data_IF_167411135897
#
_entry.id   IF_167411135897
#
_cell.length_a   1.000
_cell.length_b   1.000
_cell.length_c   1.000
_cell.angle_alpha   90.00
_cell.angle_beta   90.00
_cell.angle_gamma   90.00
#
_symmetry.space_group_name_H-M   'P 1'
#
loop_
_entity.id
_entity.type
_entity.pdbx_description
1 polymer ?
#
# COMPACT_ATOMS: atom_id res chain seq x y z
N UNK A 1 -12.75 1.25 11.43
CA UNK A 1 -11.00 2.27 11.47
C UNK A 1 -10.35 2.59 12.91
N UNK A 2 -9.17 1.65 12.49
CA UNK A 2 -7.82 1.67 13.71
C UNK A 2 -6.93 3.11 13.45
N UNK A 3 -6.98 4.07 14.17
CA UNK A 3 -6.37 5.15 13.85
C UNK A 3 -5.50 5.39 14.75
N UNK A 4 -3.92 5.35 14.74
CA UNK A 4 -3.29 5.42 16.02
C UNK A 4 -2.80 7.64 15.28
N UNK A 5 -2.95 8.04 16.97
CA UNK A 5 -2.38 9.84 16.45
C UNK A 5 -1.37 9.70 17.34
N UNK A 6 -0.29 10.50 16.78
CA UNK A 6 1.46 10.58 17.81
C UNK A 6 1.90 11.74 17.71
N UNK A 7 1.81 12.71 18.72
CA UNK A 7 2.26 14.05 18.74
C UNK A 7 2.64 14.07 20.06
N UNK A 8 3.63 14.96 20.57
CA UNK A 8 4.16 15.31 21.63
C UNK A 8 3.13 16.15 22.56
N UNK A 9 1.89 17.25 21.97
CA UNK A 9 1.64 18.14 22.25
C UNK A 9 0.06 17.77 22.79
N UNK A 10 -0.42 17.62 23.68
CA UNK A 10 -1.88 16.73 23.97
C UNK A 10 -2.73 17.64 23.78
N UNK A 11 -2.95 19.18 23.16
CA UNK A 11 -3.70 20.19 22.70
C UNK A 11 -3.78 19.65 21.41
N UNK A 12 -3.21 19.46 20.55
CA UNK A 12 -2.80 19.23 19.33
C UNK A 12 -3.33 17.82 18.34
N UNK A 13 -3.13 16.37 19.60
CA UNK A 13 -3.82 15.63 19.49
C UNK A 13 -5.33 15.35 20.15
N UNK A 14 -5.36 16.26 20.92
CA UNK A 14 -7.32 16.35 21.69
C UNK A 14 -8.33 17.07 20.47
N UNK A 15 -7.35 17.86 19.32
CA UNK A 15 -7.97 18.82 18.72
C UNK A 15 -8.51 17.93 17.40
N UNK A 16 -6.87 17.14 16.91
CA UNK A 16 -7.00 16.19 15.98
C UNK A 16 -8.39 15.11 16.22
N UNK A 17 -7.97 14.29 17.64
CA UNK A 17 -8.74 13.19 17.72
C UNK A 17 -10.51 14.07 17.38
N UNK A 18 -10.61 14.66 17.99
CA UNK A 18 -12.43 15.52 17.81
C UNK A 18 -12.49 15.96 16.67
N UNK A 19 -11.50 16.04 15.94
CA UNK A 19 -12.19 16.85 14.54
C UNK A 19 -12.14 15.17 13.57
N UNK A 20 -11.83 14.28 14.01
CA UNK A 20 -11.44 12.74 13.46
C UNK A 20 -12.48 12.39 13.45
N UNK A 21 -13.12 12.41 15.30
CA UNK A 21 -14.51 11.79 15.95
C UNK A 21 -15.61 12.38 14.79
N UNK A 22 -15.34 13.57 14.64
CA UNK A 22 -16.68 14.20 13.51
C UNK A 22 -16.34 14.17 12.75
N UNK A 23 -15.59 13.69 11.79
CA UNK A 23 -15.65 12.70 10.92
C UNK A 23 -16.54 11.73 10.56
N UNK A 24 -16.02 11.21 11.33
CA UNK A 24 -16.45 9.67 11.70
C UNK A 24 -18.19 9.73 11.73
N UNK A 25 -18.20 10.47 12.80
CA UNK A 25 -19.65 10.60 12.96
C UNK A 25 -20.59 10.89 11.51
N UNK A 26 -20.04 11.86 10.91
CA UNK A 26 -20.61 12.26 10.04
C UNK A 26 -20.65 11.26 8.88
N UNK A 27 -19.92 10.52 8.37
CA UNK A 27 -19.82 9.29 7.44
C UNK A 27 -20.16 8.10 7.87
N UNK A 28 -20.79 7.84 9.17
CA UNK A 28 -21.04 6.61 9.55
C UNK A 28 -19.92 5.56 9.57
N UNK A 29 -18.80 6.03 9.65
CA UNK A 29 -17.50 5.58 9.98
C UNK A 29 -17.30 5.02 11.23
N UNK A 30 -17.27 3.69 11.90
CA UNK A 30 -16.87 3.29 13.25
C UNK A 30 -15.00 3.82 12.94
N UNK A 31 -14.91 4.50 14.38
CA UNK A 31 -13.50 4.60 15.10
C UNK A 31 -13.00 4.02 15.61
N UNK A 32 -11.79 3.09 15.77
CA UNK A 32 -11.17 3.24 16.95
C UNK A 32 -10.05 4.24 17.67
N UNK A 33 -9.40 4.93 18.04
CA UNK A 33 -7.91 6.31 18.09
C UNK A 33 -7.84 5.58 19.67
N UNK A 34 -6.46 5.72 19.07
CA UNK A 34 -5.76 5.63 19.65
C UNK A 34 -4.54 6.51 19.64
N UNK A 35 -4.38 7.02 21.06
CA UNK A 35 -3.23 7.92 21.34
C UNK A 35 -2.03 7.94 21.55
N UNK A 36 -1.19 8.76 21.40
CA UNK A 36 0.27 8.44 21.91
C UNK A 36 1.17 9.59 21.66
N UNK A 37 2.13 10.04 23.09
CA UNK A 37 3.01 10.49 23.36
C UNK A 37 4.10 10.10 22.92
N UNK A 38 5.48 10.59 22.50
CA UNK A 38 6.60 10.66 22.34
C UNK A 38 7.24 9.80 23.32
N UNK A 39 6.60 9.83 24.66
CA UNK A 39 7.35 9.68 25.92
C UNK A 39 6.88 7.93 26.04
N UNK A 40 5.72 7.34 25.01
CA UNK A 40 5.38 6.42 24.76
C UNK A 40 5.97 4.48 23.86
N UNK A 41 6.42 5.94 23.14
CA UNK A 41 7.28 5.15 21.72
C UNK A 41 8.27 4.27 21.99
N UNK A 42 8.73 4.04 23.55
CA UNK A 42 10.02 3.06 23.79
C UNK A 42 9.38 2.17 24.60
N UNK A 43 8.13 2.49 24.63
CA UNK A 43 7.62 1.34 25.73
C UNK A 43 7.20 -0.23 25.02
N UNK A 44 7.59 -1.87 25.54
CA UNK A 44 6.94 -2.93 25.07
C UNK A 44 6.29 -3.40 24.14
N UNK A 45 5.14 -2.19 24.61
CA UNK A 45 3.88 -2.22 24.26
C UNK A 45 3.65 -1.97 22.63
N UNK A 46 4.39 -0.93 22.03
CA UNK A 46 4.58 -0.45 21.13
C UNK A 46 5.24 -1.42 19.65
N UNK A 47 5.12 -2.74 20.40
CA UNK A 47 5.72 -3.54 19.00
C UNK A 47 4.70 -4.10 18.17
N UNK A 48 4.10 -3.96 17.73
CA UNK A 48 2.63 -3.98 16.83
C UNK A 48 1.82 -3.31 16.60
N UNK A 49 2.18 -3.02 14.97
CA UNK A 49 1.43 -2.05 14.49
C UNK A 49 0.34 -2.44 13.44
N UNK A 50 -0.02 -3.96 13.80
CA UNK A 50 -0.51 -4.84 13.04
C UNK A 50 -2.13 -4.97 12.77
N UNK A 51 -2.85 -4.06 13.47
CA UNK A 51 -4.43 -3.53 14.03
C UNK A 51 -4.40 -1.82 13.73
N UNK A 52 -3.10 -1.53 12.87
CA UNK A 52 -3.59 0.04 12.75
C UNK A 52 -3.76 0.24 11.11
N UNK A 53 -4.76 0.96 11.14
CA UNK A 53 -5.25 1.25 9.40
C UNK A 53 -4.38 2.25 8.89
N UNK A 54 -4.77 3.82 10.52
CA UNK A 54 -3.96 4.82 9.60
C UNK A 54 -2.97 5.46 10.77
N UNK A 55 -1.91 6.09 10.66
CA UNK A 55 -1.22 6.79 11.53
C UNK A 55 -0.92 8.33 11.20
N UNK A 56 -1.74 8.76 12.38
CA UNK A 56 -1.22 10.93 12.10
C UNK A 56 -0.04 10.66 13.13
N UNK A 57 0.77 11.13 12.17
CA UNK A 57 2.52 11.20 12.83
C UNK A 57 3.04 12.66 12.73
N UNK A 58 3.32 13.46 13.59
CA UNK A 58 3.58 14.46 13.74
C UNK A 58 5.65 14.61 13.76
N UNK A 59 6.40 14.82 12.80
CA UNK A 59 7.00 15.11 12.20
C UNK A 59 8.51 15.69 13.76
N UNK A 60 8.03 16.46 14.11
CA UNK A 60 8.52 16.94 15.17
C UNK A 60 8.79 16.70 16.90
N UNK A 61 8.64 15.56 16.98
CA UNK A 61 8.96 15.49 18.42
C UNK A 61 10.30 15.31 19.44
N UNK A 62 10.03 15.41 20.31
CA UNK A 62 11.47 15.79 20.77
C UNK A 62 12.12 14.26 21.36
N UNK A 63 13.57 14.57 20.87
CA UNK A 63 13.93 13.17 21.09
C UNK A 63 13.86 11.98 19.78
N UNK A 64 12.67 12.18 18.95
CA UNK A 64 12.11 11.45 18.20
C UNK A 64 12.04 11.27 16.46
N UNK A 65 12.58 11.36 15.90
CA UNK A 65 12.58 12.24 13.90
C UNK A 65 11.07 10.99 13.99
N UNK A 66 9.90 11.60 13.23
CA UNK A 66 8.90 11.45 13.02
C UNK A 66 9.30 10.45 11.80
N UNK A 67 9.86 10.93 10.76
CA UNK A 67 10.59 10.46 9.51
C UNK A 67 11.45 9.31 9.63
N UNK A 68 11.96 8.84 10.44
CA UNK A 68 12.82 7.76 11.16
C UNK A 68 11.69 6.60 11.69
N UNK A 69 10.96 7.12 12.52
CA UNK A 69 9.68 6.23 12.77
C UNK A 69 9.00 5.61 11.67
N UNK A 70 8.57 6.64 10.85
CA UNK A 70 7.66 6.54 9.74
C UNK A 70 8.60 5.18 8.62
N UNK A 71 9.99 5.59 8.86
CA UNK A 71 10.64 4.28 8.30
C UNK A 71 10.37 2.65 8.57
N UNK A 72 10.25 2.98 9.91
CA UNK A 72 10.77 1.61 10.87
C UNK A 72 9.42 0.95 10.62
N UNK A 73 8.25 1.92 10.95
CA UNK A 73 6.60 1.55 10.58
C UNK A 73 6.70 0.89 9.33
N UNK A 74 6.96 1.37 8.23
CA UNK A 74 6.52 0.70 7.00
C UNK A 74 7.74 -0.50 7.08
N UNK A 75 8.86 -0.62 7.75
CA UNK A 75 9.51 -2.30 7.39
C UNK A 75 8.72 -3.29 8.19
N UNK A 76 7.74 -2.54 9.22
CA UNK A 76 6.97 -3.86 10.13
C UNK A 76 5.36 -3.81 9.39
N UNK A 77 4.86 -2.95 8.67
CA UNK A 77 3.52 -2.78 8.32
C UNK A 77 3.40 -2.02 6.89
N UNK A 78 3.65 -2.54 5.80
CA UNK A 78 3.79 -1.56 4.71
C UNK A 78 2.46 -1.00 4.30
N UNK A 79 1.70 -1.53 5.02
CA UNK A 79 -0.05 -1.03 4.52
C UNK A 79 -0.50 -0.31 5.09
N UNK A 80 0.17 0.23 6.35
CA UNK A 80 -0.48 1.45 7.33
C UNK A 80 -0.58 2.60 6.23
N UNK A 81 -1.96 3.29 6.27
CA UNK A 81 -1.24 4.73 5.99
C UNK A 81 -0.95 5.76 6.51
N UNK A 82 0.31 6.02 6.04
CA UNK A 82 0.91 7.26 7.30
C UNK A 82 0.38 9.06 6.66
N UNK A 83 -0.06 9.65 7.76
CA UNK A 83 -0.49 10.79 7.08
C UNK A 83 0.58 11.57 8.21
N UNK A 84 1.30 12.19 7.34
CA UNK A 84 2.34 13.18 8.33
C UNK A 84 1.77 14.45 8.81
N UNK A 85 1.98 14.38 10.11
CA UNK A 85 1.63 16.38 10.74
C UNK A 85 2.80 17.46 10.91
N UNK A 86 2.88 18.66 10.41
CA UNK A 86 4.16 19.46 10.99
C UNK A 86 3.47 20.78 10.60
N UNK A 87 4.27 21.45 11.67
CA UNK A 87 4.00 22.73 11.64
C UNK A 87 4.68 23.55 10.42
N UNK A 88 5.63 22.82 10.24
CA UNK A 88 6.52 23.34 8.62
C UNK A 88 6.18 22.53 7.06
N UNK A 89 5.59 23.01 6.53
CA UNK A 89 5.31 22.84 5.44
C UNK A 89 6.54 22.69 4.11
N UNK A 90 7.75 22.62 4.58
CA UNK A 90 8.84 22.27 3.60
C UNK A 90 9.33 20.72 3.65
N UNK A 91 8.68 19.75 4.72
CA UNK A 91 8.94 18.53 4.80
C UNK A 91 8.15 17.88 4.26
N UNK A 92 7.02 18.35 3.28
CA UNK A 92 5.87 17.68 2.44
C UNK A 92 6.95 16.51 1.52
N UNK A 93 7.98 17.52 1.02
CA UNK A 93 8.85 16.62 -0.20
C UNK A 93 9.36 15.42 0.61
N UNK A 94 9.47 15.48 1.58
CA UNK A 94 10.43 13.87 2.30
C UNK A 94 9.17 12.79 2.44
N UNK A 95 8.31 13.10 2.46
CA UNK A 95 6.93 11.85 2.95
C UNK A 95 7.08 10.91 1.41
N UNK A 96 7.82 11.44 0.26
CA UNK A 96 7.87 10.41 -0.60
C UNK A 96 8.53 8.91 -0.48
N UNK A 97 9.75 9.35 0.51
CA UNK A 97 10.44 8.09 0.44
C UNK A 97 9.53 7.10 1.39
N UNK A 98 9.00 7.26 2.12
CA UNK A 98 8.19 6.41 3.13
C UNK A 98 6.99 5.96 2.71
N UNK A 99 6.54 6.26 1.14
CA UNK A 99 4.90 6.52 0.82
C UNK A 99 3.83 6.74 1.45
N UNK A 100 4.01 8.22 2.11
CA UNK A 100 2.69 8.72 2.90
C UNK A 100 1.83 9.14 2.35
N UNK A 101 0.45 8.58 2.61
CA UNK A 101 -1.06 8.85 2.03
C UNK A 101 -1.23 10.89 1.66
N UNK A 102 -0.23 11.25 2.82
CA UNK A 102 -0.66 12.80 2.85
C UNK A 102 0.02 13.65 3.93
N UNK A 103 -0.31 14.45 3.97
CA UNK A 103 0.58 15.86 4.84
C UNK A 103 -0.28 17.03 5.30
N UNK A 104 -0.18 16.83 6.48
CA UNK A 104 -1.21 18.28 6.86
C UNK A 104 -0.61 19.12 7.30
N UNK A 105 -0.38 20.26 7.01
CA UNK A 105 0.16 21.61 7.83
C UNK A 105 -0.87 22.15 8.78
N UNK A 106 -0.12 22.19 9.79
CA UNK A 106 -0.21 23.10 11.40
C UNK A 106 -0.93 24.08 10.74
N UNK A 107 -1.70 25.08 11.29
CA UNK A 107 -3.28 24.23 11.94
C UNK A 107 -3.97 23.87 10.89
N UNK A 108 -4.35 22.41 11.48
CA UNK A 108 -5.27 21.58 10.38
C UNK A 108 -6.83 22.01 10.00
N UNK A 109 -7.53 22.26 8.63
CA UNK A 109 -8.28 23.01 8.66
C UNK A 109 -9.13 21.22 8.56
N UNK A 110 -10.80 21.45 9.06
CA UNK A 110 -11.50 20.24 8.60
C UNK A 110 -11.34 19.96 7.22
N UNK A 111 -12.19 20.92 6.38
CA UNK A 111 -11.92 20.82 4.98
C UNK A 111 -10.35 19.58 4.73
N UNK A 112 -8.93 20.04 4.71
CA UNK A 112 -8.09 19.64 4.65
C UNK A 112 -7.91 18.24 5.20
N UNK A 113 -8.34 17.49 6.28
CA UNK A 113 -8.33 16.36 7.39
C UNK A 113 -9.80 15.51 6.49
N UNK A 114 -10.73 15.85 6.28
CA UNK A 114 -11.59 15.30 5.95
C UNK A 114 -11.22 14.80 4.48
N UNK A 115 -11.19 15.80 3.39
CA UNK A 115 -10.54 14.92 2.08
C UNK A 115 -9.30 14.11 2.35
N UNK A 116 -8.50 14.25 3.28
CA UNK A 116 -7.63 12.94 3.27
C UNK A 116 -8.30 11.92 3.99
N UNK A 117 -8.89 12.03 5.17
CA UNK A 117 -9.85 10.63 5.72
C UNK A 117 -10.65 10.27 3.99
N UNK A 118 -11.09 10.98 3.95
CA UNK A 118 -12.33 10.27 2.97
C UNK A 118 -11.11 9.55 1.80
N UNK A 119 -10.05 10.33 1.12
CA UNK A 119 -9.33 9.28 0.70
C UNK A 119 -8.37 8.05 0.97
N UNK A 120 -8.10 8.34 2.50
CA UNK A 120 -8.01 7.06 3.07
C UNK A 120 -9.06 5.69 3.15
N UNK A 121 -10.11 5.96 3.62
CA UNK A 121 -11.20 5.56 3.45
C UNK A 121 -11.68 5.35 2.32
N UNK A 122 -11.74 5.63 1.22
CA UNK A 122 -11.81 5.02 0.25
C UNK A 122 -11.05 3.86 -0.43
N UNK A 123 -9.42 4.20 0.25
CA UNK A 123 -8.38 3.23 -0.32
C UNK A 123 -8.51 2.24 0.54
N UNK A 124 -9.09 2.44 1.60
CA UNK A 124 -9.35 0.79 2.90
C UNK A 124 -10.44 0.24 2.34
N UNK A 125 -11.27 0.86 1.85
CA UNK A 125 -12.54 0.30 1.67
C UNK A 125 -12.46 -0.73 0.39
N UNK A 126 -11.70 -0.21 -0.44
CA UNK A 126 -11.50 -0.70 -1.71
C UNK A 126 -10.15 -2.17 -1.65
N UNK A 127 -9.54 -2.17 -0.20
CA UNK A 127 -8.88 -2.98 -0.11
C UNK A 127 -9.98 -4.01 0.95
N UNK A 128 -10.43 -3.84 1.96
CA UNK A 128 -12.11 -4.44 2.03
C UNK A 128 -12.61 -5.74 1.24
N UNK A 129 -12.79 -6.75 1.10
CA UNK A 129 -12.85 -8.17 0.63
C UNK A 129 -11.91 -8.18 -0.71
N UNK A 130 -10.79 -7.60 -0.24
CA UNK A 130 -10.22 -7.71 -1.84
C UNK A 130 -9.17 -9.50 -1.71
N UNK A 131 -9.18 -10.40 -2.43
CA UNK A 131 -8.30 -11.21 -2.50
C UNK A 131 -6.65 -10.85 -2.19
N UNK A 132 -6.33 -11.92 -0.87
CA UNK A 132 -5.19 -11.58 -0.77
C UNK A 132 -4.53 -13.05 -0.77
N UNK A 133 -3.16 -13.23 -0.94
CA UNK A 133 -2.08 -14.51 -1.24
C UNK A 133 -0.83 -14.33 -0.01
N UNK A 134 -0.75 -15.36 0.33
CA UNK A 134 0.17 -15.26 1.66
C UNK A 134 1.48 -16.52 1.21
N UNK A 135 2.59 -15.41 1.17
CA UNK A 135 3.69 -16.17 0.72
C UNK A 135 4.80 -16.37 2.18
N UNK A 136 5.07 -17.60 2.33
CA UNK A 136 6.17 -17.71 4.05
C UNK A 136 7.79 -17.47 3.18
N UNK A 137 7.89 -16.29 4.45
CA UNK A 137 9.34 -15.85 4.63
C UNK A 137 10.20 -15.83 5.58
N UNK A 138 10.90 -16.81 5.70
CA UNK A 138 11.71 -17.75 6.57
C UNK A 138 10.71 -18.21 7.47
N UNK A 139 10.18 -17.76 8.91
CA UNK A 139 9.36 -18.26 9.51
C UNK A 139 8.47 -17.01 9.69
N UNK A 140 8.41 -16.12 9.18
CA UNK A 140 7.13 -14.91 8.95
C UNK A 140 6.39 -15.68 7.82
N UNK A 141 5.08 -14.71 7.21
CA UNK A 141 4.57 -14.74 6.24
C UNK A 141 4.35 -13.23 5.64
N UNK A 142 4.23 -12.84 5.01
CA UNK A 142 3.55 -12.00 3.72
C UNK A 142 2.63 -12.12 3.07
N UNK A 143 1.98 -11.12 3.48
CA UNK A 143 0.82 -11.05 2.84
C UNK A 143 0.40 -9.62 1.78
N UNK A 144 -0.38 -10.18 0.22
CA UNK A 144 -0.32 -9.23 -0.57
C UNK A 144 -2.09 -9.08 -0.88
N UNK A 145 -2.05 -8.08 -1.14
CA UNK A 145 -3.50 -7.69 -1.85
C UNK A 145 -3.25 -8.09 -3.06
N UNK A 146 -4.46 -9.15 -3.68
CA UNK A 146 -4.26 -9.20 -5.50
C UNK A 146 -3.97 -7.92 -6.49
N UNK A 147 -4.51 -7.11 -5.79
CA UNK A 147 -4.72 -5.26 -6.35
C UNK A 147 -3.40 -4.60 -6.50
N UNK A 148 -2.70 -4.92 -5.39
CA UNK A 148 -1.39 -4.19 -5.28
C UNK A 148 -0.44 -4.96 -6.00
N UNK A 149 -0.06 -5.89 -6.44
CA UNK A 149 0.81 -7.05 -6.94
C UNK A 149 0.42 -6.40 -8.66
N UNK A 150 1.85 -6.36 -9.24
CA UNK A 150 1.87 -5.74 -10.89
C UNK A 150 2.29 -6.76 -11.76
N UNK A 151 3.35 -7.87 -11.38
CA UNK A 151 3.55 -9.13 -11.50
C UNK A 151 4.57 -10.30 -10.55
N UNK A 152 4.91 -11.19 -11.26
CA UNK A 152 5.29 -12.30 -10.63
C UNK A 152 6.25 -13.11 -11.61
N UNK A 153 7.51 -12.87 -11.10
CA UNK A 153 8.61 -13.29 -12.37
C UNK A 153 9.55 -14.61 -11.39
N UNK A 154 9.73 -14.99 -11.93
CA UNK A 154 10.92 -16.54 -11.63
C UNK A 154 11.85 -15.90 -11.99
N UNK A 155 12.98 -16.43 -11.05
CA UNK A 155 14.67 -16.04 -10.49
C UNK A 155 15.19 -16.95 -10.46
N UNK A 156 15.90 -18.06 -11.48
CA UNK A 156 16.10 -19.15 -10.88
C UNK A 156 15.18 -20.45 -10.15
N UNK A 157 15.72 -20.09 -8.24
CA UNK A 157 14.60 -21.16 -7.65
C UNK A 157 13.38 -20.58 -6.90
N UNK A 158 13.50 -19.11 -7.08
CA UNK A 158 13.02 -17.96 -6.10
C UNK A 158 11.82 -17.12 -7.07
N UNK A 159 10.89 -16.92 -6.84
CA UNK A 159 9.88 -15.72 -7.53
C UNK A 159 9.91 -14.65 -6.35
N UNK A 160 10.01 -13.92 -7.67
CA UNK A 160 10.01 -11.95 -6.99
C UNK A 160 8.17 -11.42 -7.10
N UNK A 161 7.98 -11.76 -6.30
CA UNK A 161 6.57 -10.41 -6.48
C UNK A 161 7.09 -9.05 -6.30
N UNK A 162 6.47 -8.53 -7.59
CA UNK A 162 6.64 -7.17 -7.69
C UNK A 162 5.46 -6.44 -7.56
N UNK A 163 5.76 -5.01 -6.99
CA UNK A 163 4.88 -4.14 -6.67
C UNK A 163 4.97 -2.83 -6.62
N UNK A 164 3.84 -1.48 -6.56
CA UNK A 164 4.67 -0.32 -6.30
C UNK A 164 5.85 0.14 -5.70
N UNK A 165 5.78 -0.46 -4.27
CA UNK A 165 6.34 -0.13 -3.83
C UNK A 165 8.15 -1.44 -3.17
N UNK A 166 8.34 -2.19 -4.20
CA UNK A 166 9.45 -2.77 -4.70
C UNK A 166 9.17 -4.39 -4.81
N UNK A 167 10.14 -5.03 -5.04
CA UNK A 167 10.19 -6.41 -5.45
C UNK A 167 10.74 -7.46 -4.28
N UNK A 168 9.99 -8.78 -3.71
CA UNK A 168 10.41 -9.37 -2.48
C UNK A 168 10.21 -10.75 -2.99
N UNK A 169 11.63 -11.32 -2.78
CA UNK A 169 12.01 -12.77 -2.94
C UNK A 169 11.19 -13.79 -2.51
N UNK A 170 10.90 -14.61 -2.71
CA UNK A 170 10.31 -16.24 -2.35
C UNK A 170 10.87 -17.25 -2.49
N UNK A 171 11.28 -18.30 -1.68
CA UNK A 171 11.54 -19.74 -2.26
C UNK A 171 10.79 -20.64 -2.40
N UNK A 172 9.81 -20.46 -3.55
CA UNK A 172 8.82 -21.09 -4.29
C UNK A 172 9.05 -21.03 -5.55
N UNK A 173 8.42 -21.61 -6.48
CA UNK A 173 8.45 -21.71 -7.95
C UNK A 173 7.06 -21.19 -8.11
N UNK A 174 7.29 -20.29 -9.49
CA UNK A 174 6.26 -19.88 -10.31
C UNK A 174 4.62 -20.71 -10.75
N UNK A 175 5.38 -22.33 -10.84
CA UNK A 175 4.15 -23.17 -11.21
C UNK A 175 3.42 -23.57 -9.51
N UNK A 176 3.98 -22.83 -8.47
CA UNK A 176 3.78 -22.89 -7.11
C UNK A 176 2.65 -21.78 -6.32
N UNK A 177 3.44 -21.05 -7.35
CA UNK A 177 2.56 -19.37 -7.16
C UNK A 177 1.38 -19.48 -7.99
N UNK A 178 1.11 -19.27 -9.13
CA UNK A 178 0.51 -19.84 -9.74
C UNK A 178 -1.24 -19.87 -9.32
N UNK A 179 -1.15 -20.92 -9.17
CA UNK A 179 -2.43 -21.37 -8.59
C UNK A 179 -3.29 -20.43 -7.07
N UNK A 180 -2.20 -19.59 -6.77
CA UNK A 180 -2.06 -18.71 -5.41
C UNK A 180 -3.00 -17.58 -6.22
N UNK A 181 -2.69 -17.26 -7.41
CA UNK A 181 -3.13 -16.02 -8.12
C UNK A 181 -4.52 -16.26 -8.43
N UNK A 182 -5.54 -15.17 -8.27
CA UNK A 182 -6.53 -15.38 -9.25
C UNK A 182 -6.94 -15.22 -10.56
N UNK A 183 -7.13 -16.57 -11.30
CA UNK A 183 -7.03 -16.59 -12.62
C UNK A 183 -7.97 -15.17 -13.21
N UNK A 184 -9.13 -15.06 -13.05
CA UNK A 184 -9.74 -13.52 -13.27
C UNK A 184 -8.73 -12.34 -13.70
N UNK A 185 -7.16 -12.37 -12.91
CA UNK A 185 -7.12 -11.35 -12.61
C UNK A 185 -5.40 -11.12 -12.70
N UNK A 186 -5.18 -12.51 -13.06
CA UNK A 186 -3.82 -13.05 -13.63
C UNK A 186 -3.33 -14.02 -14.86
N UNK A 187 -2.49 -13.24 -15.97
CA UNK A 187 -2.47 -14.14 -16.77
C UNK A 187 -0.90 -14.57 -16.73
N UNK A 188 -0.44 -15.49 -17.23
CA UNK A 188 0.63 -15.87 -17.81
C UNK A 188 1.15 -15.27 -18.97
N UNK A 189 2.31 -14.44 -19.12
CA UNK A 189 2.82 -13.43 -20.26
C UNK A 189 4.18 -14.45 -20.90
N UNK A 190 5.03 -14.97 -20.03
CA UNK A 190 5.94 -15.78 -20.23
C UNK A 190 6.48 -16.72 -19.31
N UNK A 191 7.01 -17.66 -20.06
CA UNK A 191 7.44 -18.76 -18.78
C UNK A 191 7.90 -18.78 -17.65
N UNK A 192 8.55 -17.84 -16.92
CA UNK A 192 8.90 -16.82 -16.24
C UNK A 192 8.41 -15.85 -15.76
N UNK A 193 7.04 -15.21 -16.25
CA UNK A 193 6.72 -14.47 -15.79
C UNK A 193 4.74 -14.16 -15.41
N UNK A 194 4.15 -13.71 -14.86
CA UNK A 194 3.07 -14.07 -14.49
C UNK A 194 2.48 -12.63 -14.42
N UNK A 195 1.13 -11.75 -15.50
CA UNK A 195 1.01 -10.13 -14.68
C UNK A 195 -0.10 -10.75 -14.65
N UNK A 196 -0.47 -9.47 -13.52
CA UNK A 196 -1.82 -8.75 -13.39
C UNK A 196 -2.59 -7.91 -14.11
N UNK A 197 -3.74 -8.62 -14.92
CA UNK A 197 -4.07 -8.08 -16.21
C UNK A 197 -4.51 -6.24 -15.85
N UNK A 198 -5.40 -6.23 -14.75
CA UNK A 198 -5.60 -4.86 -14.06
C UNK A 198 -4.59 -3.67 -14.26
N UNK A 199 -3.59 -4.17 -14.12
CA UNK A 199 -2.39 -3.36 -14.60
C UNK A 199 -1.91 -2.87 -15.78
N UNK A 200 -2.26 -3.89 -16.94
CA UNK A 200 -1.99 -3.80 -17.78
C UNK A 200 -2.22 -2.27 -19.05
N UNK A 201 -1.35 -1.23 -19.10
CA UNK A 201 -2.24 -0.31 -20.44
C UNK A 201 -2.34 -0.37 -21.16
N UNK A 202 -1.22 -1.01 -22.01
CA UNK A 202 -0.84 -1.70 -23.80
C UNK A 202 -0.34 -3.04 -23.66
N UNK A 203 -0.89 -4.05 -24.89
CA UNK A 203 -0.29 -5.01 -25.53
C UNK A 203 0.11 -4.50 -27.00
N UNK A 204 1.74 -4.81 -27.48
CA UNK A 204 2.57 -3.92 -27.91
C UNK A 204 2.46 -5.58 -28.90
N UNK A 205 2.27 -5.50 -30.18
CA UNK A 205 1.97 -6.68 -31.06
C UNK A 205 3.22 -6.64 -32.03
N UNK A 206 3.14 -5.42 -33.03
CA UNK A 206 3.91 -5.31 -34.36
C UNK A 206 5.53 -5.56 -34.87
N UNK A 207 6.01 -5.26 -33.07
CA UNK A 207 7.57 -5.57 -33.46
C UNK A 207 8.11 -6.25 -32.21
N UNK A 208 8.01 -6.02 -31.23
CA UNK A 208 8.28 -6.91 -29.82
C UNK A 208 6.76 -7.30 -29.14
N UNK A 209 6.36 -8.81 -28.87
CA UNK A 209 5.63 -9.08 -27.95
C UNK A 209 5.58 -8.70 -26.65
N UNK A 210 4.89 -7.47 -26.01
CA UNK A 210 4.97 -6.57 -24.68
C UNK A 210 4.34 -6.18 -24.33
N UNK A 211 3.45 -6.18 -23.06
CA UNK A 211 2.89 -5.62 -22.20
C UNK A 211 3.71 -4.37 -21.58
N UNK A 212 2.84 -3.34 -21.42
CA UNK A 212 3.56 -2.08 -20.56
C UNK A 212 2.04 -1.82 -19.23
N UNK A 213 2.60 -1.65 -18.64
CA UNK A 213 2.07 -1.62 -16.98
C UNK A 213 1.76 -0.11 -16.68
N UNK A 214 1.09 0.11 -15.77
CA UNK A 214 0.76 1.71 -15.53
C UNK A 214 1.75 2.34 -14.66
N UNK A 215 3.11 1.70 -14.16
CA UNK A 215 4.35 2.17 -13.85
C UNK A 215 4.78 2.65 -15.04
N UNK A 216 5.03 2.22 -15.94
CA UNK A 216 5.53 2.47 -17.27
C UNK A 216 6.64 1.67 -17.52
N UNK A 217 6.50 0.31 -17.00
CA UNK A 217 7.37 -1.01 -17.11
C UNK A 217 7.14 -1.48 -18.38
N UNK A 218 7.92 -2.34 -18.77
CA UNK A 218 7.19 -3.29 -20.03
C UNK A 218 7.85 -4.39 -19.60
N UNK A 219 7.12 -5.19 -19.59
CA UNK A 219 7.13 -7.11 -19.60
C UNK A 219 7.04 -7.38 -21.12
N UNK A 220 8.18 -8.69 -21.40
CA UNK A 220 8.40 -9.34 -22.43
C UNK A 220 6.87 -10.58 -22.13
N UNK A 221 6.35 -10.59 -23.74
CA UNK A 221 5.66 -12.04 -23.59
C UNK A 221 5.80 -12.95 -24.57
N UNK A 222 5.94 -14.06 -24.20
CA UNK A 222 6.32 -15.25 -24.65
C UNK A 222 5.26 -16.08 -25.74
N UNK A 223 5.69 -15.95 -27.26
CA UNK A 223 4.87 -16.24 -28.69
C UNK A 223 3.86 -17.26 -28.01
N UNK A 224 4.09 -18.02 -27.26
CA UNK A 224 2.96 -18.72 -26.68
C UNK A 224 2.05 -18.31 -25.78
N UNK A 225 1.97 -17.66 -25.17
CA UNK A 225 1.15 -16.83 -24.18
C UNK A 225 0.43 -15.60 -24.71
N UNK A 226 0.78 -15.30 -26.22
CA UNK A 226 0.61 -13.82 -26.71
C UNK A 226 -1.58 -14.15 -26.86
N UNK A 227 -1.77 -14.90 -27.40
CA UNK A 227 -3.07 -15.12 -27.39
C UNK A 227 -4.00 -15.00 -26.03
N UNK A 228 -3.23 -15.58 -25.07
CA UNK A 228 -3.97 -15.61 -23.93
C UNK A 228 -4.07 -14.02 -22.98
N UNK A 229 -2.78 -13.52 -23.25
CA UNK A 229 -2.54 -12.34 -22.53
C UNK A 229 -3.51 -11.27 -23.18
N UNK A 230 -3.72 -11.39 -24.75
CA UNK A 230 -4.64 -10.42 -25.23
C UNK A 230 -6.12 -10.75 -25.13
N UNK A 231 -6.39 -12.29 -24.76
CA UNK A 231 -7.95 -12.59 -24.51
C UNK A 231 -8.37 -11.95 -23.10
N UNK A 232 -7.24 -12.16 -22.02
CA UNK A 232 -7.06 -11.65 -20.94
C UNK A 232 -7.87 -10.14 -20.79
N UNK A 233 -6.78 -9.24 -20.99
CA UNK A 233 -6.98 -8.03 -21.49
C UNK A 233 -8.60 -7.84 -21.86
N UNK A 234 -8.43 -8.49 -23.04
CA UNK A 234 -10.28 -7.95 -23.69
C UNK A 234 -11.05 -8.44 -23.05
N UNK A 235 -10.81 -9.10 -21.89
CA UNK A 235 -12.28 -10.02 -20.76
C UNK A 235 -12.54 -8.95 -20.03
N UNK A 236 -11.66 -8.27 -19.58
CA UNK A 236 -10.81 -7.55 -18.46
C UNK A 236 -11.96 -6.19 -18.66
N UNK A 237 -13.72 -7.02 -17.74
CA UNK A 237 -14.33 -5.70 -17.96
C UNK A 237 -14.72 -4.15 -17.07
N UNK A 238 -13.23 -4.39 -16.34
CA UNK A 238 -13.26 -3.00 -15.64
C UNK A 238 -11.75 -1.89 -16.63
N UNK A 239 -11.50 -3.02 -17.81
CA UNK A 239 -10.76 -1.72 -18.40
C UNK A 239 -11.85 -0.82 -19.33
N UNK A 240 -11.66 0.26 -19.26
CA UNK A 240 -11.76 1.45 -20.45
C UNK A 240 -11.85 1.46 -21.74
N UNK A 241 -13.13 1.46 -22.25
CA UNK A 241 -13.58 2.22 -23.55
C UNK A 241 -12.95 3.52 -23.90
#
# INVERSE_FOLDING_TARGET
MNILVMDDIERDRSVLIDKTKKWGALHSVPLTIQEMSHAACNSPAMRTYQDVDVIFLDIEMPGLDGMSLAKHIREQNARIEIIFISSHSEFSLHGYNVHAADYLCKPISNARLYNVLDYVQKRLSYKEGQPIIALKRGTGVDKYYVSDILYVKARLHTVEVVTAEGAQSYNISIGEVQPMLPPDRFVRCHRSCIVNVNKITVVESKTQLKVRLVTGETLDIGRSYFDDVKNAVLSDKNGVL
#
